data_IF_937678806720
#
_entry.id   IF_937678806720
#
_cell.length_a   1.000
_cell.length_b   1.000
_cell.length_c   1.000
_cell.angle_alpha   90.00
_cell.angle_beta   90.00
_cell.angle_gamma   90.00
#
_symmetry.space_group_name_H-M   'P 1'
#
loop_
_entity.id
_entity.type
_entity.pdbx_description
1 polymer ?
2 non-polymer ?
3 water ?
#
# COMPACT_ATOMS: atom_id res chain seq x y z
N UNK A 1 -26.97 -1.78 -9.33
CA UNK A 1 -26.95 -0.31 -9.59
C UNK A 1 -26.58 -0.03 -11.06
N UNK A 2 -26.25 1.22 -11.40
CA UNK A 2 -26.02 1.68 -12.80
C UNK A 2 -24.63 1.24 -13.27
N UNK A 3 -24.42 1.26 -14.59
CA UNK A 3 -23.18 0.79 -15.29
C UNK A 3 -22.43 2.02 -15.82
N UNK A 4 -21.23 2.28 -15.30
CA UNK A 4 -20.38 3.44 -15.69
C UNK A 4 -19.30 3.01 -16.67
N UNK A 5 -18.87 1.74 -16.64
CA UNK A 5 -17.92 1.15 -17.63
C UNK A 5 -18.72 0.69 -18.86
N UNK A 6 -18.32 1.14 -20.05
CA UNK A 6 -18.92 0.73 -21.35
C UNK A 6 -18.53 -0.72 -21.65
N UNK A 7 -17.40 -1.18 -21.11
CA UNK A 7 -16.85 -2.55 -21.29
C UNK A 7 -16.05 -2.94 -20.04
N UNK A 8 -16.11 -4.21 -19.64
CA UNK A 8 -15.40 -4.74 -18.44
C UNK A 8 -13.98 -5.17 -18.85
N UNK A 9 -13.18 -4.21 -19.29
CA UNK A 9 -11.75 -4.38 -19.70
C UNK A 9 -10.93 -3.22 -19.13
N UNK A 10 -9.60 -3.31 -19.21
CA UNK A 10 -8.66 -2.23 -18.81
C UNK A 10 -8.91 -1.01 -19.71
N UNK A 11 -9.25 -1.25 -20.98
CA UNK A 11 -9.57 -0.21 -21.99
C UNK A 11 -10.84 0.54 -21.56
N UNK A 12 -11.85 -0.18 -21.07
CA UNK A 12 -13.09 0.39 -20.52
C UNK A 12 -12.83 1.24 -19.28
N UNK A 13 -11.92 0.79 -18.41
CA UNK A 13 -11.51 1.52 -17.17
C UNK A 13 -10.76 2.80 -17.59
N UNK A 14 -9.85 2.69 -18.56
CA UNK A 14 -9.03 3.81 -19.08
C UNK A 14 -9.93 4.92 -19.64
N UNK A 15 -10.98 4.56 -20.36
CA UNK A 15 -11.95 5.52 -20.96
C UNK A 15 -12.76 6.20 -19.83
N UNK A 16 -13.22 5.43 -18.84
CA UNK A 16 -13.94 5.93 -17.65
C UNK A 16 -13.05 6.92 -16.89
N UNK A 17 -11.76 6.61 -16.75
CA UNK A 17 -10.77 7.45 -16.03
C UNK A 17 -10.58 8.78 -16.78
N UNK A 18 -10.67 8.75 -18.11
CA UNK A 18 -10.50 9.94 -19.00
C UNK A 18 -11.81 10.74 -19.09
N UNK A 19 -12.93 10.15 -18.67
CA UNK A 19 -14.28 10.79 -18.66
C UNK A 19 -14.40 11.75 -17.46
N UNK A 20 -15.36 12.68 -17.52
CA UNK A 20 -15.58 13.74 -16.50
C UNK A 20 -16.07 13.14 -15.18
N UNK A 21 -16.59 11.89 -15.19
CA UNK A 21 -17.19 11.22 -14.00
C UNK A 21 -16.11 10.82 -12.99
N UNK A 22 -14.92 10.42 -13.47
CA UNK A 22 -13.80 9.91 -12.64
C UNK A 22 -12.90 11.07 -12.19
N UNK A 23 -13.08 11.54 -10.94
CA UNK A 23 -12.33 12.66 -10.33
C UNK A 23 -11.49 12.16 -9.15
N UNK A 24 -11.99 11.18 -8.39
CA UNK A 24 -11.39 10.71 -7.10
C UNK A 24 -11.15 9.20 -7.15
N UNK A 25 -9.88 8.80 -7.17
CA UNK A 25 -9.42 7.38 -7.21
C UNK A 25 -8.90 7.00 -5.81
N UNK A 26 -9.32 5.83 -5.29
CA UNK A 26 -8.72 5.19 -4.09
C UNK A 26 -7.95 3.95 -4.54
N UNK A 27 -6.70 3.82 -4.08
CA UNK A 27 -5.83 2.63 -4.29
C UNK A 27 -5.80 1.78 -3.02
N UNK A 28 -6.13 0.50 -3.14
CA UNK A 28 -5.93 -0.54 -2.10
C UNK A 28 -4.77 -1.44 -2.53
N UNK A 29 -3.64 -1.40 -1.81
CA UNK A 29 -2.37 -2.06 -2.24
C UNK A 29 -1.86 -2.98 -1.11
N UNK A 30 -1.12 -4.03 -1.50
CA UNK A 30 -0.52 -5.02 -0.59
C UNK A 30 0.90 -5.39 -1.01
N UNK A 31 1.37 -6.57 -0.59
CA UNK A 31 2.77 -7.03 -0.76
C UNK A 31 3.12 -7.18 -2.24
N UNK A 32 2.15 -7.50 -3.09
CA UNK A 32 2.32 -7.76 -4.54
C UNK A 32 2.97 -6.61 -5.28
N UNK A 33 2.75 -5.36 -4.85
CA UNK A 33 3.26 -4.13 -5.50
C UNK A 33 4.72 -3.89 -5.11
N UNK A 34 5.26 -4.65 -4.15
CA UNK A 34 6.61 -4.45 -3.54
C UNK A 34 7.55 -5.64 -3.80
N UNK A 35 7.05 -6.74 -4.38
CA UNK A 35 7.83 -8.00 -4.59
C UNK A 35 8.95 -7.77 -5.62
N UNK A 36 8.73 -6.88 -6.60
CA UNK A 36 9.66 -6.62 -7.73
C UNK A 36 10.76 -5.63 -7.31
N UNK A 37 10.65 -5.03 -6.13
CA UNK A 37 11.65 -4.10 -5.53
C UNK A 37 12.62 -4.87 -4.63
N UNK A 38 12.30 -6.13 -4.32
CA UNK A 38 13.10 -7.00 -3.43
C UNK A 38 12.63 -6.95 -1.99
N UNK A 39 11.30 -6.91 -1.80
CA UNK A 39 10.65 -6.90 -0.46
C UNK A 39 9.74 -8.11 -0.37
N UNK A 40 10.08 -9.15 0.42
CA UNK A 40 9.26 -10.37 0.52
C UNK A 40 7.91 -10.16 1.23
N UNK A 41 6.88 -10.86 0.74
CA UNK A 41 5.50 -10.79 1.32
C UNK A 41 5.45 -11.69 2.56
N UNK A 42 5.21 -11.09 3.73
CA UNK A 42 5.17 -11.81 5.03
C UNK A 42 4.01 -12.81 5.06
N UNK A 43 3.02 -12.62 4.19
CA UNK A 43 1.84 -13.53 4.16
C UNK A 43 2.13 -14.72 3.23
N UNK A 44 3.29 -14.70 2.57
CA UNK A 44 3.67 -15.78 1.61
C UNK A 44 4.75 -16.68 2.20
N UNK A 45 4.69 -18.01 2.01
CA UNK A 45 5.69 -18.94 2.53
C UNK A 45 6.89 -18.97 1.57
N UNK A 46 6.68 -18.55 0.32
CA UNK A 46 7.74 -18.52 -0.72
C UNK A 46 9.04 -17.89 -0.17
N UNK A 63 3.82 -14.23 17.66
CA UNK A 63 4.60 -14.52 18.89
C UNK A 63 5.75 -13.51 19.03
N UNK A 64 6.70 -13.54 18.09
CA UNK A 64 7.81 -12.55 17.96
C UNK A 64 7.20 -11.16 17.70
N UNK A 65 6.16 -11.09 16.85
CA UNK A 65 5.48 -9.83 16.43
C UNK A 65 4.27 -9.56 17.33
N UNK A 66 4.22 -10.15 18.53
CA UNK A 66 3.21 -9.85 19.57
C UNK A 66 3.76 -8.72 20.45
N UNK A 67 2.94 -7.69 20.72
CA UNK A 67 3.37 -6.43 21.39
C UNK A 67 3.89 -6.74 22.81
N UNK A 68 3.13 -7.50 23.61
CA UNK A 68 3.47 -7.86 25.01
C UNK A 68 4.89 -8.45 25.08
N UNK A 69 5.22 -9.34 24.15
CA UNK A 69 6.52 -10.06 24.07
C UNK A 69 7.64 -9.09 23.67
N UNK A 70 7.38 -8.26 22.65
CA UNK A 70 8.38 -7.35 22.03
C UNK A 70 8.97 -6.40 23.08
N UNK A 71 8.13 -5.85 23.96
CA UNK A 71 8.54 -4.88 25.02
C UNK A 71 9.41 -5.60 26.06
N UNK A 72 9.15 -6.91 26.26
CA UNK A 72 9.91 -7.80 27.17
C UNK A 72 11.22 -8.23 26.50
N UNK A 73 11.14 -8.70 25.24
CA UNK A 73 12.27 -9.17 24.41
C UNK A 73 12.18 -8.53 23.02
N UNK A 74 12.80 -7.35 22.79
CA UNK A 74 12.84 -6.72 21.47
C UNK A 74 13.94 -7.25 20.55
N UNK A 75 14.93 -7.97 21.10
CA UNK A 75 16.15 -8.41 20.39
C UNK A 75 15.79 -9.33 19.22
N UNK A 76 14.88 -10.31 19.39
CA UNK A 76 14.51 -11.22 18.30
C UNK A 76 13.95 -10.49 17.06
N UNK A 77 13.04 -9.54 17.26
CA UNK A 77 12.39 -8.73 16.18
C UNK A 77 13.45 -7.92 15.43
N UNK A 78 14.32 -7.22 16.16
CA UNK A 78 15.38 -6.34 15.60
C UNK A 78 16.45 -7.18 14.89
N UNK A 79 16.69 -8.42 15.37
CA UNK A 79 17.58 -9.41 14.73
C UNK A 79 16.99 -9.84 13.38
N UNK A 80 15.68 -10.13 13.35
CA UNK A 80 14.92 -10.51 12.13
C UNK A 80 14.93 -9.34 11.14
N UNK A 81 14.79 -8.11 11.63
CA UNK A 81 14.82 -6.85 10.84
C UNK A 81 16.22 -6.64 10.27
N UNK A 82 17.26 -6.83 11.08
CA UNK A 82 18.70 -6.78 10.68
C UNK A 82 18.94 -7.77 9.53
N UNK A 83 18.41 -8.99 9.64
CA UNK A 83 18.55 -10.07 8.63
C UNK A 83 17.75 -9.71 7.36
N UNK A 84 16.44 -9.46 7.51
CA UNK A 84 15.51 -9.24 6.37
C UNK A 84 15.50 -7.76 5.95
N UNK A 85 16.54 -6.99 6.28
CA UNK A 85 16.75 -5.61 5.81
C UNK A 85 16.96 -5.65 4.30
N UNK A 86 16.24 -4.84 3.50
CA UNK A 86 16.07 -5.10 2.07
C UNK A 86 17.33 -4.90 1.22
N UNK A 87 18.22 -3.99 1.63
CA UNK A 87 19.49 -3.68 0.92
C UNK A 87 19.39 -2.36 0.17
N UNK A 88 18.29 -2.16 -0.55
CA UNK A 88 18.02 -0.91 -1.31
C UNK A 88 16.51 -0.60 -1.27
N UNK A 89 16.15 0.66 -1.00
CA UNK A 89 14.72 1.07 -0.92
C UNK A 89 14.32 1.73 -2.24
N UNK A 90 13.93 0.92 -3.23
CA UNK A 90 13.56 1.44 -4.57
C UNK A 90 12.10 1.11 -4.89
N UNK A 91 11.20 2.12 -5.01
CA UNK A 91 9.79 1.88 -5.35
C UNK A 91 9.67 1.38 -6.80
N UNK A 92 8.62 0.61 -7.09
CA UNK A 92 8.38 0.01 -8.42
C UNK A 92 7.54 0.91 -9.34
N UNK A 93 7.29 0.45 -10.57
CA UNK A 93 6.44 1.11 -11.59
C UNK A 93 5.07 1.42 -10.98
N UNK A 94 4.52 0.45 -10.23
CA UNK A 94 3.19 0.52 -9.57
C UNK A 94 3.16 1.68 -8.56
N UNK A 95 4.25 1.89 -7.82
CA UNK A 95 4.38 2.99 -6.83
C UNK A 95 4.38 4.35 -7.54
N UNK A 96 5.12 4.47 -8.65
CA UNK A 96 5.29 5.74 -9.40
C UNK A 96 4.04 6.03 -10.24
N UNK A 97 3.26 4.99 -10.60
CA UNK A 97 1.93 5.15 -11.24
C UNK A 97 0.99 5.89 -10.28
N UNK A 98 1.03 5.54 -8.99
CA UNK A 98 0.21 6.18 -7.92
C UNK A 98 0.68 7.61 -7.70
N UNK A 99 1.99 7.88 -7.85
CA UNK A 99 2.56 9.26 -7.84
C UNK A 99 2.02 10.03 -9.06
N UNK A 100 1.89 9.37 -10.22
CA UNK A 100 1.29 9.97 -11.45
C UNK A 100 -0.17 10.34 -11.19
N UNK A 101 -0.96 9.43 -10.60
CA UNK A 101 -2.37 9.67 -10.20
C UNK A 101 -2.43 10.98 -9.40
N UNK A 102 -1.56 11.10 -8.39
CA UNK A 102 -1.44 12.28 -7.49
C UNK A 102 -1.11 13.52 -8.32
N UNK A 103 -0.14 13.43 -9.23
CA UNK A 103 0.31 14.55 -10.12
C UNK A 103 -0.86 15.00 -11.00
N UNK A 104 -1.68 14.04 -11.49
CA UNK A 104 -2.84 14.29 -12.39
C UNK A 104 -4.04 14.79 -11.59
N UNK A 105 -3.97 14.74 -10.24
CA UNK A 105 -5.02 15.23 -9.32
C UNK A 105 -6.17 14.25 -9.18
N UNK A 106 -5.90 12.95 -9.36
CA UNK A 106 -6.95 11.88 -9.36
C UNK A 106 -6.89 11.07 -8.06
N UNK A 107 -5.81 11.17 -7.28
CA UNK A 107 -5.59 10.34 -6.07
C UNK A 107 -6.33 10.95 -4.87
N UNK A 108 -7.43 10.31 -4.44
CA UNK A 108 -8.12 10.64 -3.17
C UNK A 108 -7.28 10.11 -2.01
N UNK A 109 -6.96 8.82 -2.03
CA UNK A 109 -6.13 8.15 -0.98
C UNK A 109 -5.53 6.85 -1.52
N UNK A 110 -4.38 6.46 -0.96
CA UNK A 110 -3.77 5.10 -1.10
C UNK A 110 -3.82 4.40 0.26
N UNK A 111 -4.65 3.35 0.37
CA UNK A 111 -4.71 2.43 1.55
C UNK A 111 -3.72 1.29 1.32
N UNK A 112 -2.65 1.22 2.13
CA UNK A 112 -1.54 0.24 1.97
C UNK A 112 -1.48 -0.70 3.17
N UNK A 113 -1.16 -1.97 2.94
CA UNK A 113 -0.97 -2.94 4.04
C UNK A 113 0.54 -3.10 4.26
N UNK A 114 1.33 -2.51 3.36
CA UNK A 114 2.82 -2.61 3.39
C UNK A 114 3.39 -1.67 4.46
N UNK A 115 4.61 -1.97 4.91
CA UNK A 115 5.35 -1.24 5.98
C UNK A 115 6.74 -0.86 5.46
N UNK A 116 6.96 -0.96 4.14
CA UNK A 116 8.31 -0.87 3.49
C UNK A 116 8.62 0.59 3.13
N UNK A 117 7.67 1.51 3.29
CA UNK A 117 7.81 2.98 3.13
C UNK A 117 7.93 3.38 1.64
N UNK A 118 7.79 2.44 0.70
CA UNK A 118 8.04 2.68 -0.74
C UNK A 118 7.03 3.69 -1.30
N UNK A 119 5.83 3.78 -0.72
CA UNK A 119 4.78 4.77 -1.09
C UNK A 119 5.32 6.20 -0.90
N UNK A 120 5.99 6.45 0.23
CA UNK A 120 6.51 7.80 0.62
C UNK A 120 7.71 8.17 -0.26
N UNK A 121 8.59 7.21 -0.54
CA UNK A 121 9.83 7.41 -1.35
C UNK A 121 9.43 7.67 -2.81
N UNK A 122 8.28 7.15 -3.25
CA UNK A 122 7.69 7.37 -4.59
C UNK A 122 7.05 8.77 -4.67
N UNK A 123 6.84 9.42 -3.51
CA UNK A 123 6.43 10.83 -3.42
C UNK A 123 4.97 11.00 -3.03
N UNK A 124 4.34 9.99 -2.44
CA UNK A 124 3.02 10.11 -1.78
C UNK A 124 3.25 10.67 -0.38
N UNK A 125 2.55 11.76 -0.02
CA UNK A 125 2.66 12.46 1.28
C UNK A 125 1.79 11.73 2.31
N UNK A 126 2.04 11.96 3.60
CA UNK A 126 1.40 11.26 4.74
C UNK A 126 -0.13 11.38 4.65
N UNK A 127 -0.64 12.50 4.16
CA UNK A 127 -2.11 12.79 4.08
C UNK A 127 -2.72 12.02 2.89
N UNK A 128 -1.90 11.59 1.92
CA UNK A 128 -2.33 10.75 0.76
C UNK A 128 -2.47 9.29 1.21
N UNK A 129 -1.82 8.90 2.30
CA UNK A 129 -1.61 7.48 2.70
C UNK A 129 -2.43 7.12 3.93
N UNK A 130 -3.06 5.94 3.91
CA UNK A 130 -3.59 5.23 5.11
C UNK A 130 -2.79 3.93 5.26
N UNK A 131 -1.80 3.95 6.14
CA UNK A 131 -0.91 2.79 6.42
C UNK A 131 -1.58 1.91 7.47
N UNK A 132 -2.42 0.96 7.02
CA UNK A 132 -3.31 0.12 7.84
C UNK A 132 -2.51 -0.68 8.89
N UNK A 133 -1.26 -1.02 8.58
CA UNK A 133 -0.35 -1.80 9.46
C UNK A 133 0.90 -0.98 9.83
N UNK A 134 0.80 0.35 9.75
CA UNK A 134 1.87 1.29 10.15
C UNK A 134 2.99 1.36 9.12
N UNK A 135 4.17 1.83 9.53
CA UNK A 135 5.34 2.10 8.65
C UNK A 135 6.65 2.07 9.46
N UNK A 136 7.77 1.76 8.78
CA UNK A 136 9.15 1.80 9.33
C UNK A 136 9.75 3.20 9.17
N UNK A 137 9.14 4.04 8.32
CA UNK A 137 9.64 5.39 7.95
C UNK A 137 9.82 6.23 9.22
N UNK A 138 8.93 6.05 10.20
CA UNK A 138 8.93 6.75 11.51
C UNK A 138 9.02 5.73 12.64
N UNK A 139 9.81 6.05 13.69
CA UNK A 139 9.95 5.28 14.95
C UNK A 139 9.68 6.20 16.14
N UNK A 140 9.21 5.65 17.25
CA UNK A 140 8.85 6.40 18.48
C UNK A 140 9.34 5.66 19.74
N UNK A 141 9.94 6.42 20.67
CA UNK A 141 10.07 6.06 22.11
C UNK A 141 8.75 5.46 22.59
N UNK A 142 8.78 4.28 23.22
CA UNK A 142 7.55 3.53 23.63
C UNK A 142 6.98 4.14 24.92
N UNK A 143 7.69 5.08 25.55
CA UNK A 143 7.27 5.78 26.79
C UNK A 143 6.24 6.87 26.47
N UNK A 144 5.05 6.79 27.09
CA UNK A 144 3.87 7.66 26.83
C UNK A 144 4.21 9.12 27.15
N UNK A 145 5.00 9.37 28.19
CA UNK A 145 5.36 10.73 28.70
C UNK A 145 6.41 11.39 27.80
N UNK A 146 7.04 10.63 26.89
CA UNK A 146 8.16 11.10 26.03
C UNK A 146 7.75 11.03 24.55
N UNK A 147 7.67 9.83 23.98
CA UNK A 147 7.29 9.57 22.56
C UNK A 147 8.13 10.44 21.62
N UNK A 148 9.45 10.49 21.83
CA UNK A 148 10.44 11.14 20.93
C UNK A 148 10.43 10.40 19.58
N UNK A 149 10.17 11.11 18.48
CA UNK A 149 10.12 10.54 17.11
C UNK A 149 11.53 10.45 16.54
N UNK A 150 11.91 9.29 16.00
CA UNK A 150 13.22 9.01 15.38
C UNK A 150 13.00 8.57 13.93
N UNK A 151 13.80 9.09 12.95
CA UNK A 151 13.64 8.72 11.55
C UNK A 151 14.20 7.33 11.22
N UNK A 152 13.99 6.86 9.99
CA UNK A 152 14.43 5.53 9.48
C UNK A 152 15.96 5.47 9.44
N UNK A 153 16.62 6.60 9.15
CA UNK A 153 18.10 6.75 9.11
C UNK A 153 18.70 6.42 10.48
N UNK A 154 18.09 6.94 11.55
CA UNK A 154 18.48 6.69 12.97
C UNK A 154 18.30 5.21 13.30
N UNK A 155 17.17 4.63 12.89
CA UNK A 155 16.79 3.21 13.16
C UNK A 155 17.73 2.27 12.40
N UNK A 156 18.00 2.54 11.11
CA UNK A 156 18.88 1.74 10.23
C UNK A 156 20.15 1.36 11.00
N UNK A 157 20.94 2.37 11.34
CA UNK A 157 22.20 2.20 12.09
C UNK A 157 21.95 1.34 13.33
N UNK A 158 20.99 1.76 14.16
CA UNK A 158 20.72 1.03 15.44
C UNK A 158 20.46 -0.45 15.19
N UNK A 159 19.84 -0.78 14.05
CA UNK A 159 19.59 -2.21 13.68
C UNK A 159 20.89 -2.78 13.11
N UNK A 160 21.65 -1.92 12.42
CA UNK A 160 22.93 -2.28 11.75
C UNK A 160 23.99 -2.72 12.76
N UNK A 161 24.34 -1.83 13.70
CA UNK A 161 25.40 -2.10 14.70
C UNK A 161 24.88 -3.11 15.72
N UNK A 162 23.70 -3.68 15.48
CA UNK A 162 23.12 -4.68 16.42
C UNK A 162 23.13 -4.11 17.84
N UNK A 163 22.85 -2.79 17.95
CA UNK A 163 22.76 -2.03 19.23
C UNK A 163 21.29 -1.63 19.42
N UNK A 164 20.57 -2.33 20.29
CA UNK A 164 19.10 -2.14 20.52
C UNK A 164 18.81 -0.65 20.58
N UNK A 165 17.88 -0.12 19.75
CA UNK A 165 17.59 1.32 19.72
C UNK A 165 16.95 1.79 21.04
N UNK A 166 17.63 2.71 21.74
CA UNK A 166 17.18 3.32 23.01
C UNK A 166 17.07 4.84 22.83
N UNK A 167 16.06 5.44 23.46
CA UNK A 167 15.75 6.89 23.39
C UNK A 167 16.89 7.71 24.00
N UNK A 168 17.30 8.79 23.34
CA UNK A 168 18.42 9.66 23.76
C UNK A 168 17.98 10.55 24.93
N UNK A 169 16.66 10.74 25.11
CA UNK A 169 16.08 11.59 26.18
C UNK A 169 15.84 10.77 27.46
N UNK A 170 15.15 9.62 27.34
CA UNK A 170 14.62 8.84 28.50
C UNK A 170 15.15 7.39 28.53
N UNK A 171 15.94 6.97 27.54
CA UNK A 171 16.62 5.63 27.48
C UNK A 171 15.60 4.48 27.38
N UNK A 172 14.33 4.77 27.05
CA UNK A 172 13.29 3.75 26.79
C UNK A 172 13.54 3.09 25.43
N UNK A 173 12.91 1.92 25.19
CA UNK A 173 12.93 1.22 23.89
C UNK A 173 12.31 2.13 22.81
N UNK A 174 12.94 2.21 21.64
CA UNK A 174 12.43 2.96 20.45
C UNK A 174 11.86 1.94 19.46
N UNK A 175 10.55 1.98 19.21
CA UNK A 175 9.82 1.05 18.31
C UNK A 175 9.48 1.75 17.01
N UNK A 176 9.74 1.12 15.84
CA UNK A 176 9.21 1.59 14.56
C UNK A 176 7.67 1.59 14.57
N UNK A 177 7.05 2.54 13.86
CA UNK A 177 5.58 2.82 13.92
C UNK A 177 4.81 1.80 13.08
N UNK A 178 5.09 0.50 13.27
CA UNK A 178 4.35 -0.63 12.62
C UNK A 178 3.44 -1.28 13.68
N UNK A 179 2.28 -1.79 13.26
CA UNK A 179 1.23 -2.35 14.15
C UNK A 179 1.51 -3.83 14.40
N UNK A 180 2.11 -4.14 15.56
CA UNK A 180 2.39 -5.52 16.04
C UNK A 180 1.06 -6.21 16.39
N UNK A 181 1.10 -7.52 16.58
CA UNK A 181 -0.12 -8.26 16.99
C UNK A 181 -0.49 -7.80 18.39
N UNK A 182 -1.78 -7.57 18.64
CA UNK A 182 -2.24 -7.10 19.96
C UNK A 182 -2.45 -5.59 19.95
N UNK A 183 -1.82 -4.90 19.01
CA UNK A 183 -1.95 -3.42 18.87
C UNK A 183 -3.23 -3.13 18.08
N UNK A 184 -3.89 -2.02 18.39
CA UNK A 184 -5.14 -1.64 17.68
C UNK A 184 -4.79 -1.04 16.31
N UNK A 185 -5.76 -1.03 15.39
CA UNK A 185 -5.54 -0.46 14.03
C UNK A 185 -5.55 1.07 14.16
N UNK A 186 -4.75 1.81 13.34
CA UNK A 186 -4.73 3.28 13.42
C UNK A 186 -6.15 3.84 13.30
N UNK A 187 -6.53 4.74 14.21
CA UNK A 187 -7.88 5.33 14.16
C UNK A 187 -8.06 5.98 12.80
N UNK A 188 -6.96 6.49 12.25
CA UNK A 188 -6.93 7.12 10.91
C UNK A 188 -7.69 6.25 9.90
N UNK A 189 -7.48 4.93 9.95
CA UNK A 189 -8.07 3.92 9.02
C UNK A 189 -9.59 4.03 9.00
N UNK A 190 -10.22 4.02 10.18
CA UNK A 190 -11.70 3.99 10.37
C UNK A 190 -12.28 5.37 10.03
N UNK A 191 -11.62 6.43 10.49
CA UNK A 191 -12.02 7.85 10.26
C UNK A 191 -11.95 8.17 8.76
N UNK A 192 -10.83 7.84 8.10
CA UNK A 192 -10.61 8.07 6.64
C UNK A 192 -11.63 7.25 5.82
N UNK A 193 -11.83 5.98 6.18
CA UNK A 193 -12.79 5.06 5.51
C UNK A 193 -14.19 5.72 5.46
N UNK A 194 -14.67 6.20 6.62
CA UNK A 194 -16.01 6.81 6.79
C UNK A 194 -16.20 7.99 5.83
N UNK A 195 -15.13 8.75 5.57
CA UNK A 195 -15.15 9.97 4.71
C UNK A 195 -14.85 9.62 3.25
N UNK A 196 -13.77 8.86 3.00
CA UNK A 196 -13.17 8.65 1.65
C UNK A 196 -14.17 7.94 0.71
N UNK A 197 -14.95 6.98 1.23
CA UNK A 197 -15.76 6.04 0.41
C UNK A 197 -17.12 6.65 0.08
N UNK A 198 -17.42 7.85 0.59
CA UNK A 198 -18.59 8.67 0.18
C UNK A 198 -18.29 9.38 -1.15
N UNK A 199 -17.01 9.45 -1.54
CA UNK A 199 -16.50 10.35 -2.61
C UNK A 199 -15.85 9.57 -3.76
N UNK A 200 -15.49 8.29 -3.56
CA UNK A 200 -14.63 7.51 -4.49
C UNK A 200 -15.38 7.24 -5.80
N UNK A 201 -14.73 7.53 -6.94
CA UNK A 201 -15.26 7.31 -8.30
C UNK A 201 -14.68 6.02 -8.90
N UNK A 202 -13.48 5.61 -8.46
CA UNK A 202 -12.79 4.39 -8.93
C UNK A 202 -11.99 3.77 -7.78
N UNK A 203 -12.09 2.45 -7.60
CA UNK A 203 -11.29 1.66 -6.64
C UNK A 203 -10.23 0.87 -7.43
N UNK A 204 -8.96 1.20 -7.25
CA UNK A 204 -7.80 0.55 -7.94
C UNK A 204 -7.09 -0.38 -6.95
N UNK A 205 -7.38 -1.68 -7.02
CA UNK A 205 -6.84 -2.73 -6.09
C UNK A 205 -5.65 -3.41 -6.77
N UNK A 206 -4.47 -3.42 -6.12
CA UNK A 206 -3.20 -3.85 -6.74
C UNK A 206 -2.34 -4.63 -5.73
N UNK A 207 -1.90 -5.84 -6.10
CA UNK A 207 -0.88 -6.63 -5.39
C UNK A 207 -1.34 -7.11 -4.02
N UNK A 208 -2.65 -7.35 -3.85
CA UNK A 208 -3.24 -7.92 -2.61
C UNK A 208 -4.23 -9.03 -2.99
N UNK A 209 -4.17 -10.16 -2.27
CA UNK A 209 -5.10 -11.32 -2.41
C UNK A 209 -6.37 -11.07 -1.60
N UNK A 210 -6.43 -9.96 -0.85
CA UNK A 210 -7.62 -9.51 -0.06
C UNK A 210 -8.06 -10.64 0.87
N UNK A 211 -7.12 -11.20 1.65
CA UNK A 211 -7.35 -12.31 2.60
C UNK A 211 -7.36 -11.79 4.05
N UNK A 212 -6.65 -10.69 4.32
CA UNK A 212 -6.46 -10.12 5.68
C UNK A 212 -7.57 -9.08 5.94
N UNK A 213 -8.21 -9.15 7.11
CA UNK A 213 -9.30 -8.24 7.56
C UNK A 213 -8.74 -7.25 8.59
N UNK A 214 -9.36 -6.07 8.79
CA UNK A 214 -10.54 -5.65 8.03
C UNK A 214 -10.24 -4.95 6.69
N UNK A 215 -8.99 -4.99 6.22
CA UNK A 215 -8.52 -4.32 4.98
C UNK A 215 -9.32 -4.83 3.77
N UNK A 216 -9.55 -6.15 3.71
CA UNK A 216 -10.28 -6.84 2.62
C UNK A 216 -11.67 -6.23 2.43
N UNK A 217 -12.34 -5.88 3.54
CA UNK A 217 -13.74 -5.40 3.59
C UNK A 217 -13.88 -4.00 2.96
N UNK A 218 -12.78 -3.26 2.78
CA UNK A 218 -12.76 -1.89 2.19
C UNK A 218 -13.46 -1.90 0.82
N UNK A 219 -13.36 -3.00 0.07
CA UNK A 219 -13.92 -3.13 -1.31
C UNK A 219 -15.46 -3.05 -1.27
N UNK A 220 -16.09 -3.46 -0.16
CA UNK A 220 -17.57 -3.45 0.02
C UNK A 220 -18.05 -2.08 0.52
N UNK A 221 -17.14 -1.15 0.85
CA UNK A 221 -17.47 0.23 1.28
C UNK A 221 -17.54 1.16 0.07
N UNK A 222 -17.23 0.66 -1.12
CA UNK A 222 -17.41 1.38 -2.41
C UNK A 222 -18.90 1.48 -2.71
N UNK A 223 -19.41 2.65 -3.15
CA UNK A 223 -20.77 2.74 -3.67
C UNK A 223 -21.01 1.70 -4.77
N UNK A 224 -22.26 1.24 -4.92
CA UNK A 224 -22.65 0.15 -5.86
C UNK A 224 -22.18 0.50 -7.28
N UNK A 225 -22.21 1.78 -7.67
CA UNK A 225 -21.91 2.25 -9.05
C UNK A 225 -20.40 2.34 -9.30
N UNK A 226 -19.58 2.47 -8.24
CA UNK A 226 -18.10 2.69 -8.33
C UNK A 226 -17.42 1.50 -9.00
N UNK A 227 -16.83 1.66 -10.20
CA UNK A 227 -16.01 0.62 -10.82
C UNK A 227 -14.79 0.24 -9.96
N UNK A 228 -14.36 -1.03 -10.04
CA UNK A 228 -13.24 -1.59 -9.24
C UNK A 228 -12.34 -2.43 -10.15
N UNK A 229 -11.09 -1.99 -10.33
CA UNK A 229 -10.05 -2.70 -11.13
C UNK A 229 -9.09 -3.42 -10.18
N UNK A 230 -8.94 -4.74 -10.36
CA UNK A 230 -7.91 -5.57 -9.70
C UNK A 230 -6.74 -5.78 -10.68
N UNK A 231 -5.53 -5.34 -10.29
CA UNK A 231 -4.25 -5.66 -10.97
C UNK A 231 -3.45 -6.57 -10.04
N UNK A 232 -3.35 -7.86 -10.39
CA UNK A 232 -2.77 -8.92 -9.53
C UNK A 232 -2.31 -10.08 -10.42
N UNK A 233 -1.46 -10.97 -9.90
CA UNK A 233 -0.94 -12.16 -10.64
C UNK A 233 -2.08 -13.16 -10.83
N UNK A 234 -2.94 -13.30 -9.81
CA UNK A 234 -4.17 -14.15 -9.82
C UNK A 234 -5.37 -13.29 -9.40
N UNK A 235 -6.59 -13.75 -9.69
CA UNK A 235 -7.85 -13.08 -9.28
C UNK A 235 -8.04 -13.22 -7.76
N UNK A 236 -8.81 -12.30 -7.16
CA UNK A 236 -9.03 -12.21 -5.70
C UNK A 236 -10.21 -11.27 -5.41
N UNK A 237 -10.69 -11.28 -4.15
CA UNK A 237 -11.73 -10.36 -3.64
C UNK A 237 -13.12 -10.94 -3.74
N UNK A 238 -13.28 -12.10 -4.39
CA UNK A 238 -14.58 -12.80 -4.58
C UNK A 238 -15.06 -13.35 -3.22
N UNK A 239 -16.37 -13.31 -2.97
CA UNK A 239 -17.02 -13.82 -1.73
C UNK A 239 -16.72 -15.30 -1.56
N UNK A 240 -16.31 -15.72 -0.36
CA UNK A 240 -15.87 -17.10 -0.04
C UNK A 240 -17.07 -17.94 0.38
N UNK A 241 -17.38 -19.06 -0.33
CA UNK A 241 -18.49 -19.94 0.05
C UNK A 241 -18.38 -20.53 1.46
N UNK A 242 -17.16 -20.69 1.98
CA UNK A 242 -16.86 -21.27 3.31
C UNK A 242 -16.88 -20.17 4.38
N UNK A 250 -22.38 -6.23 2.29
CA UNK A 250 -22.22 -7.58 1.68
C UNK A 250 -22.19 -7.51 0.16
N UNK A 251 -21.05 -7.85 -0.44
CA UNK A 251 -20.84 -7.82 -1.90
C UNK A 251 -19.36 -7.82 -2.26
N UNK A 252 -18.81 -8.98 -2.62
CA UNK A 252 -17.42 -9.15 -3.05
C UNK A 252 -17.24 -8.83 -4.53
N UNK A 253 -16.07 -9.15 -5.09
CA UNK A 253 -15.72 -8.91 -6.51
C UNK A 253 -16.50 -9.90 -7.39
N UNK A 254 -17.16 -9.39 -8.44
CA UNK A 254 -17.89 -10.19 -9.46
C UNK A 254 -17.40 -9.78 -10.85
N UNK A 255 -16.39 -10.50 -11.36
CA UNK A 255 -15.74 -10.24 -12.69
C UNK A 255 -16.47 -11.01 -13.80
N UNK A 256 -16.84 -12.27 -13.52
CA UNK A 256 -17.06 -13.33 -14.55
C UNK A 256 -18.55 -13.69 -14.71
N UNK A 257 -19.39 -13.49 -13.68
CA UNK A 257 -20.81 -13.92 -13.68
C UNK A 257 -21.62 -13.08 -14.68
N UNK A 258 -22.88 -13.47 -14.91
CA UNK A 258 -23.82 -12.80 -15.85
C UNK A 258 -24.25 -11.45 -15.27
N UNK A 259 -24.12 -11.26 -13.95
CA UNK A 259 -24.54 -10.04 -13.21
C UNK A 259 -23.40 -9.01 -13.17
N UNK A 260 -22.16 -9.44 -13.44
CA UNK A 260 -20.94 -8.59 -13.44
C UNK A 260 -21.18 -7.32 -14.26
N UNK A 261 -20.95 -6.14 -13.68
CA UNK A 261 -21.30 -4.83 -14.29
C UNK A 261 -20.20 -3.76 -14.06
N UNK A 262 -19.30 -3.92 -13.10
CA UNK A 262 -18.33 -2.84 -12.72
C UNK A 262 -16.94 -3.38 -12.37
N UNK A 263 -16.77 -4.68 -12.11
CA UNK A 263 -15.50 -5.27 -11.62
C UNK A 263 -14.71 -5.86 -12.81
N UNK A 264 -13.44 -5.46 -12.93
CA UNK A 264 -12.50 -5.91 -14.01
C UNK A 264 -11.23 -6.44 -13.35
N UNK A 265 -10.65 -7.52 -13.91
CA UNK A 265 -9.41 -8.16 -13.45
C UNK A 265 -8.36 -8.13 -14.57
N UNK A 266 -7.16 -7.62 -14.28
CA UNK A 266 -5.96 -7.70 -15.15
C UNK A 266 -4.92 -8.60 -14.48
N UNK A 267 -4.55 -9.71 -15.13
CA UNK A 267 -3.73 -10.80 -14.54
C UNK A 267 -2.28 -10.71 -15.03
N UNK A 268 -1.33 -10.56 -14.09
CA UNK A 268 0.11 -10.53 -14.35
C UNK A 268 0.84 -9.73 -13.29
N UNK A 269 2.11 -9.36 -13.56
CA UNK A 269 2.92 -8.46 -12.71
C UNK A 269 2.17 -7.13 -12.55
N UNK A 270 2.05 -6.64 -11.31
CA UNK A 270 1.44 -5.33 -10.96
C UNK A 270 2.06 -4.23 -11.83
N UNK A 271 3.38 -4.29 -12.03
CA UNK A 271 4.19 -3.32 -12.82
C UNK A 271 3.71 -3.32 -14.27
N UNK A 272 3.60 -4.49 -14.89
CA UNK A 272 3.19 -4.66 -16.32
C UNK A 272 1.74 -4.20 -16.50
N UNK A 273 0.88 -4.45 -15.52
CA UNK A 273 -0.54 -4.04 -15.53
C UNK A 273 -0.71 -2.53 -15.47
N UNK A 274 0.02 -1.87 -14.56
CA UNK A 274 0.04 -0.39 -14.38
C UNK A 274 0.61 0.26 -15.64
N UNK A 275 1.64 -0.36 -16.23
CA UNK A 275 2.32 0.10 -17.47
C UNK A 275 1.33 0.04 -18.64
N UNK A 276 0.49 -1.01 -18.69
CA UNK A 276 -0.56 -1.22 -19.72
C UNK A 276 -1.65 -0.16 -19.57
N UNK A 277 -2.07 0.13 -18.34
CA UNK A 277 -3.11 1.16 -18.03
C UNK A 277 -2.57 2.54 -18.43
N UNK A 278 -1.35 2.88 -18.00
CA UNK A 278 -0.64 4.14 -18.34
C UNK A 278 -0.59 4.31 -19.86
N UNK A 279 -0.31 3.21 -20.59
CA UNK A 279 -0.22 3.18 -22.08
C UNK A 279 -1.56 3.57 -22.69
N UNK A 280 -2.67 3.05 -22.14
CA UNK A 280 -4.05 3.34 -22.60
C UNK A 280 -4.41 4.80 -22.29
N UNK A 281 -3.92 5.33 -21.16
CA UNK A 281 -4.21 6.70 -20.69
C UNK A 281 -3.30 7.73 -21.39
N UNK A 282 -2.23 7.27 -22.05
CA UNK A 282 -1.25 8.15 -22.72
C UNK A 282 -0.21 8.68 -21.74
N UNK A 283 0.01 7.99 -20.62
CA UNK A 283 0.93 8.40 -19.52
C UNK A 283 2.28 7.65 -19.62
N UNK A 284 2.42 6.71 -20.56
CA UNK A 284 3.52 5.71 -20.56
C UNK A 284 4.89 6.42 -20.55
N UNK A 285 5.08 7.44 -21.38
CA UNK A 285 6.37 8.20 -21.47
C UNK A 285 6.62 8.92 -20.14
N UNK A 286 5.60 9.59 -19.60
CA UNK A 286 5.67 10.35 -18.31
C UNK A 286 6.05 9.38 -17.19
N UNK A 287 5.43 8.20 -17.16
CA UNK A 287 5.69 7.11 -16.17
C UNK A 287 7.12 6.59 -16.37
N UNK A 288 7.48 6.21 -17.60
CA UNK A 288 8.84 5.75 -17.99
C UNK A 288 9.89 6.74 -17.48
N UNK A 289 9.72 8.03 -17.80
CA UNK A 289 10.68 9.12 -17.46
C UNK A 289 10.75 9.31 -15.93
N UNK A 290 9.62 9.17 -15.23
CA UNK A 290 9.54 9.33 -13.76
C UNK A 290 10.30 8.20 -13.07
N UNK A 291 10.04 6.95 -13.47
CA UNK A 291 10.64 5.72 -12.85
C UNK A 291 12.16 5.76 -13.09
N UNK A 292 12.59 6.03 -14.32
CA UNK A 292 14.02 6.12 -14.72
C UNK A 292 14.74 7.19 -13.89
N UNK A 293 14.14 8.37 -13.77
CA UNK A 293 14.71 9.57 -13.09
C UNK A 293 14.87 9.27 -11.60
N UNK A 294 13.86 8.67 -10.97
CA UNK A 294 13.83 8.41 -9.50
C UNK A 294 14.76 7.22 -9.17
N UNK A 295 14.72 6.15 -9.97
CA UNK A 295 15.59 4.96 -9.82
C UNK A 295 17.06 5.38 -9.88
N UNK A 296 17.42 6.26 -10.82
CA UNK A 296 18.78 6.82 -11.01
C UNK A 296 19.19 7.59 -9.74
N UNK A 297 18.30 8.47 -9.26
CA UNK A 297 18.50 9.30 -8.04
C UNK A 297 18.78 8.41 -6.82
N UNK A 298 18.00 7.33 -6.65
CA UNK A 298 18.14 6.35 -5.53
C UNK A 298 19.46 5.57 -5.70
N UNK A 299 19.73 5.08 -6.92
CA UNK A 299 20.96 4.32 -7.27
C UNK A 299 22.20 5.13 -6.90
N UNK A 300 22.18 6.45 -7.16
CA UNK A 300 23.30 7.40 -6.93
C UNK A 300 23.63 7.48 -5.44
N UNK A 301 22.62 7.72 -4.60
CA UNK A 301 22.78 7.95 -3.14
C UNK A 301 22.55 6.65 -2.35
N UNK A 302 22.79 5.49 -2.98
CA UNK A 302 22.73 4.15 -2.35
C UNK A 302 23.94 3.32 -2.82
X LIG B 1 12.01 8.79 25.30
#
# INVERSE_FOLDING_TARGET
SERLLDELTLEGVARYMQSERCRRVICLVGAGISTSAGIPDFRSPSTGLYDNLEKYHLPYPEAIFEISYFKKHPEPFFALAKELYPGQFKPTICHYFMRLLKDKGLLLRCYTQNIDTLERIAGLEQEDLVEAHGTFYTSHCVSASCRHEYPLSWMKEKIFSEVTPKCEDCQSLVKPDIVFFGESLPARFFSCMQSDFLKVDLLLVMGTSLQVQPFASLISKAPLSTPRLLINKEKAGQSDPFLGMIMGLGGGMDFDSKKAYRDVAWLGECDQGCLALAELLGWKKELEDLVRREHASIDAQS
ZN ZN
#
